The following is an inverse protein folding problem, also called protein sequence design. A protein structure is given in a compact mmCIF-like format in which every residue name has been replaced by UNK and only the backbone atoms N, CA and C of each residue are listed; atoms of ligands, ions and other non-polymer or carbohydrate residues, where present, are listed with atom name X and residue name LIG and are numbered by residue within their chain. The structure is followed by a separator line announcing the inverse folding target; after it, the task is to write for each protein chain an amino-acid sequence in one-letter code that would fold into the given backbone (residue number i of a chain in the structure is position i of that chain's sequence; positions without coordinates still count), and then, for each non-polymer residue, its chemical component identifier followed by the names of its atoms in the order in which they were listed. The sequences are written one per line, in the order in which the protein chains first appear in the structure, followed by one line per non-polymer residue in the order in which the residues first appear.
data_IF_292358688014
#
_entry.id   IF_292358688014
#
_cell.length_a   1.000
_cell.length_b   1.000
_cell.length_c   1.000
_cell.angle_alpha   90.00
_cell.angle_beta   90.00
_cell.angle_gamma   90.00
#
_symmetry.space_group_name_H-M   'P 1'
#
loop_
_entity.id
_entity.type
_entity.pdbx_description
1 polymer ?
#
# COMPACT_ATOMS: atom_id res chain seq x y z
N UNK A 1 -26.83 -30.67 21.42
CA UNK A 1 -25.86 -31.54 20.48
C UNK A 1 -24.65 -30.84 19.80
N UNK A 2 -23.79 -30.65 20.58
CA UNK A 2 -22.36 -30.02 20.58
C UNK A 2 -21.53 -30.15 19.13
N UNK A 3 -21.02 -29.79 18.13
CA UNK A 3 -19.97 -30.76 17.40
C UNK A 3 -18.64 -30.07 17.75
N UNK A 4 -17.71 -30.47 18.17
CA UNK A 4 -16.42 -29.92 18.83
C UNK A 4 -15.37 -29.96 17.37
N UNK A 5 -15.01 -29.06 17.41
CA UNK A 5 -14.15 -28.10 16.48
C UNK A 5 -12.54 -29.08 17.07
N UNK A 6 -11.92 -30.21 16.11
CA UNK A 6 -10.91 -30.85 16.32
C UNK A 6 -9.63 -29.82 15.89
N UNK A 7 -9.38 -29.38 16.66
CA UNK A 7 -7.34 -28.75 16.63
C UNK A 7 -6.60 -29.54 15.76
N UNK A 8 -6.21 -29.18 14.77
CA UNK A 8 -5.00 -29.37 13.96
C UNK A 8 -3.60 -29.08 14.29
N UNK A 9 -3.26 -29.80 15.47
CA UNK A 9 -2.28 -29.69 16.41
C UNK A 9 -1.90 -30.92 16.54
N UNK A 10 -0.56 -31.50 16.38
CA UNK A 10 -0.10 -32.75 16.87
C UNK A 10 -0.09 -34.22 15.65
N UNK A 11 1.00 -33.89 15.12
CA UNK A 11 1.82 -34.98 13.91
C UNK A 11 3.54 -34.93 14.18
N UNK A 12 4.12 -35.30 15.08
CA UNK A 12 4.95 -35.69 15.53
C UNK A 12 5.18 -36.83 16.56
N UNK A 13 5.21 -37.93 15.25
CA UNK A 13 5.16 -38.74 16.19
C UNK A 13 6.20 -39.84 15.57
N UNK A 14 7.35 -40.07 16.30
CA UNK A 14 8.49 -41.27 16.55
C UNK A 14 8.55 -42.47 15.45
N UNK A 15 9.50 -42.49 14.49
CA UNK A 15 9.75 -43.62 14.12
C UNK A 15 10.99 -43.67 13.93
N UNK A 16 11.92 -43.83 15.22
CA UNK A 16 13.17 -44.97 15.65
C UNK A 16 13.25 -46.77 14.91
N UNK A 17 13.69 -46.37 13.72
CA UNK A 17 14.24 -47.59 13.10
C UNK A 17 15.46 -47.95 13.19
N UNK A 18 16.73 -48.46 13.93
CA UNK A 18 17.71 -48.53 13.37
C UNK A 18 18.12 -49.75 12.57
N UNK A 19 18.59 -49.22 11.42
CA UNK A 19 19.34 -49.70 10.82
C UNK A 19 20.65 -49.52 10.95
N UNK A 20 21.50 -50.41 10.86
CA UNK A 20 23.10 -50.08 10.64
C UNK A 20 23.84 -49.93 9.50
N UNK A 21 24.14 -48.92 9.48
CA UNK A 21 25.24 -48.55 8.24
C UNK A 21 24.23 -47.34 7.15
N UNK A 22 23.82 -46.68 7.38
CA UNK A 22 23.35 -46.02 6.36
C UNK A 22 23.47 -44.12 7.53
N UNK A 23 24.35 -43.74 6.99
CA UNK A 23 25.07 -41.96 7.54
C UNK A 23 24.60 -41.31 6.32
N UNK A 24 22.86 -40.98 6.81
CA UNK A 24 21.79 -40.23 6.06
C UNK A 24 22.23 -38.58 6.93
N UNK A 25 23.36 -37.77 6.44
CA UNK A 25 23.20 -36.19 6.45
C UNK A 25 21.67 -36.11 6.21
N UNK A 26 21.01 -35.54 7.40
CA UNK A 26 19.72 -35.14 7.38
C UNK A 26 19.83 -34.05 7.64
N UNK A 27 20.27 -33.05 6.47
CA UNK A 27 20.21 -31.04 6.77
C UNK A 27 18.55 -30.96 7.51
N UNK A 28 18.81 -30.51 8.55
CA UNK A 28 17.85 -30.38 9.05
C UNK A 28 17.87 -28.65 8.61
N UNK A 29 15.84 -29.05 7.57
CA UNK A 29 15.39 -27.77 7.26
C UNK A 29 15.47 -26.54 8.45
N UNK A 30 16.43 -25.86 8.28
CA UNK A 30 16.26 -24.59 9.13
C UNK A 30 15.30 -23.39 9.19
N UNK A 31 14.54 -23.76 10.14
CA UNK A 31 13.38 -22.71 9.58
C UNK A 31 13.67 -21.21 9.46
N UNK A 32 13.48 -21.74 8.36
CA UNK A 32 13.37 -20.22 7.35
C UNK A 32 13.60 -19.00 7.74
N UNK A 33 14.81 -18.03 8.10
CA UNK A 33 14.72 -16.95 8.46
C UNK A 33 13.19 -16.13 8.07
N UNK A 34 12.59 -15.19 8.76
CA UNK A 34 11.66 -14.21 8.01
C UNK A 34 11.93 -13.96 6.78
N UNK A 35 11.36 -13.76 5.76
CA UNK A 35 11.21 -13.60 4.53
C UNK A 35 12.26 -11.87 4.44
N UNK A 36 13.30 -11.67 4.16
CA UNK A 36 14.30 -10.82 3.84
C UNK A 36 13.52 -10.26 2.59
N UNK A 37 12.66 -8.84 2.55
CA UNK A 37 12.61 -8.45 1.44
C UNK A 37 13.75 -8.46 0.19
N UNK A 38 13.35 -8.71 -0.98
CA UNK A 38 14.11 -8.69 -1.91
C UNK A 38 15.34 -7.49 -2.24
N UNK A 39 16.57 -7.79 -2.85
CA UNK A 39 17.09 -6.63 -3.21
C UNK A 39 16.73 -5.48 -3.62
N UNK A 40 16.96 -4.35 -2.91
CA UNK A 40 16.74 -3.09 -3.51
C UNK A 40 15.29 -2.53 -3.17
N UNK A 41 14.22 -3.11 -2.87
CA UNK A 41 13.35 -2.70 -1.75
C UNK A 41 13.23 -2.11 -0.46
N UNK A 42 13.03 -0.26 -0.81
CA UNK A 42 12.92 0.17 0.25
C UNK A 42 11.52 0.66 0.61
N UNK A 43 11.16 0.36 2.21
CA UNK A 43 9.52 0.17 2.87
C UNK A 43 10.26 1.57 3.68
N UNK A 44 9.65 2.70 3.42
CA UNK A 44 9.43 3.72 3.86
C UNK A 44 7.90 4.34 4.39
N UNK A 45 7.87 5.49 5.35
CA UNK A 45 6.89 5.69 5.99
C UNK A 45 7.24 7.40 5.36
N UNK A 46 6.05 7.61 6.08
CA UNK A 46 5.50 9.26 5.48
C UNK A 46 6.88 10.57 5.44
N UNK A 47 7.26 9.96 6.66
CA UNK A 47 8.76 10.92 6.30
C UNK A 47 9.98 10.55 5.59
N UNK A 48 9.57 9.40 5.06
CA UNK A 48 10.89 8.65 4.62
C UNK A 48 12.02 7.74 5.33
N UNK A 49 11.57 7.62 6.72
CA UNK A 49 12.01 6.59 7.33
C UNK A 49 11.99 5.34 7.04
N UNK A 50 12.54 4.42 7.48
CA UNK A 50 12.68 3.17 7.24
C UNK A 50 10.87 3.05 8.25
N UNK A 51 9.65 1.96 7.46
CA UNK A 51 8.79 2.14 8.15
C UNK A 51 8.72 0.95 8.80
N UNK A 52 8.05 0.85 9.96
CA UNK A 52 7.98 -0.30 11.05
C UNK A 52 7.22 -1.56 10.55
N UNK A 53 6.52 -2.14 11.59
CA UNK A 53 5.98 -3.52 11.45
C UNK A 53 4.69 -3.64 11.49
N UNK A 54 4.23 -2.64 10.74
CA UNK A 54 2.40 -1.96 10.31
C UNK A 54 2.31 -2.97 9.27
N UNK A 55 1.37 -3.55 8.79
CA UNK A 55 0.68 -4.04 8.14
C UNK A 55 0.47 -3.68 6.30
N UNK A 56 0.45 -2.29 6.61
CA UNK A 56 0.55 -1.25 5.08
C UNK A 56 1.82 -0.50 5.37
N UNK A 57 2.19 -0.41 4.23
CA UNK A 57 3.34 0.50 3.44
C UNK A 57 2.85 1.93 3.03
N UNK A 58 3.04 2.87 3.52
CA UNK A 58 2.40 4.35 2.78
C UNK A 58 3.43 4.35 1.34
N UNK A 59 4.93 3.99 1.27
CA UNK A 59 5.76 4.53 0.10
C UNK A 59 6.81 3.22 0.13
N UNK A 60 6.80 2.57 -1.64
CA UNK A 60 7.76 1.43 -1.44
C UNK A 60 8.81 1.95 -2.46
N UNK A 61 9.95 2.12 -2.20
CA UNK A 61 11.08 2.36 -3.48
C UNK A 61 11.78 0.76 -4.06
N UNK A 62 11.36 1.30 -5.23
CA UNK A 62 12.08 -0.34 -5.87
C UNK A 62 12.79 0.31 -7.47
N UNK A 63 13.85 -0.13 -6.92
CA UNK A 63 15.12 0.56 -8.09
C UNK A 63 14.83 2.40 -7.85
N UNK A 64 14.36 2.61 -9.72
CA UNK A 64 13.87 4.29 -9.96
C UNK A 64 12.42 4.31 -9.72
N UNK A 65 11.59 3.52 -9.19
CA UNK A 65 10.09 3.20 -8.97
C UNK A 65 9.68 3.47 -7.93
N UNK A 66 8.65 4.02 -7.58
CA UNK A 66 8.33 4.75 -6.28
C UNK A 66 6.73 4.14 -6.76
N UNK A 67 5.83 2.89 -5.45
CA UNK A 67 4.69 2.80 -5.49
C UNK A 67 4.27 3.35 -4.31
N UNK A 68 2.90 4.38 -4.37
CA UNK A 68 2.13 4.95 -3.11
C UNK A 68 1.30 3.86 -3.05
N UNK A 69 1.00 3.80 -1.69
CA UNK A 69 -0.42 3.06 -1.22
C UNK A 69 -1.56 3.94 -1.67
N UNK A 70 -2.80 3.39 -1.04
CA UNK A 70 -3.96 4.08 -1.19
C UNK A 70 -3.93 5.01 -0.67
N UNK A 71 -4.44 6.17 -1.02
CA UNK A 71 -4.60 7.42 -0.16
C UNK A 71 -5.93 7.92 0.12
N UNK A 72 -5.98 7.75 0.85
CA UNK A 72 -7.77 8.33 1.42
C UNK A 72 -7.95 9.64 2.34
N UNK A 73 -9.07 10.18 2.23
CA UNK A 73 -8.97 11.57 2.95
C UNK A 73 -9.56 11.43 4.66
N UNK A 74 -9.12 10.64 4.73
CA UNK A 74 -9.28 10.10 6.19
C UNK A 74 -8.94 11.37 7.56
N UNK A 75 -10.32 11.62 7.65
CA UNK A 75 -10.40 12.67 9.19
C UNK A 75 -10.17 12.02 10.37
N UNK A 76 -9.14 12.45 11.05
CA UNK A 76 -8.81 11.78 12.40
C UNK A 76 -9.44 12.73 13.19
N UNK A 77 -10.38 13.80 12.62
CA UNK A 77 -11.47 14.76 13.57
C UNK A 77 -12.32 13.83 14.16
N UNK A 78 -11.82 13.59 15.90
CA UNK A 78 -13.24 12.99 16.66
C UNK A 78 -14.40 13.60 16.55
N UNK A 79 -14.35 14.80 15.66
CA UNK A 79 -15.55 15.80 16.17
C UNK A 79 -16.43 15.64 14.91
N UNK A 80 -15.69 14.83 13.55
CA UNK A 80 -16.62 14.81 12.57
C UNK A 80 -17.26 16.27 11.47
N UNK A 81 -16.32 17.19 11.94
CA UNK A 81 -16.19 18.74 10.95
C UNK A 81 -15.38 18.31 9.94
N UNK A 82 -14.69 17.27 9.09
CA UNK A 82 -14.44 17.53 7.95
C UNK A 82 -15.47 17.18 6.70
N UNK A 83 -15.23 18.46 6.53
CA UNK A 83 -16.64 18.73 5.23
C UNK A 83 -16.59 17.48 4.24
N UNK A 84 -17.82 16.44 4.39
CA UNK A 84 -18.15 15.67 3.26
C UNK A 84 -18.45 16.23 1.85
N UNK A 85 -17.22 16.63 1.60
CA UNK A 85 -17.45 17.20 -0.11
C UNK A 85 -16.43 16.37 -0.62
N UNK A 86 -16.46 15.86 -2.12
CA UNK A 86 -15.44 15.73 -3.05
C UNK A 86 -14.21 16.64 -3.40
N UNK A 87 -14.87 17.13 -3.52
CA UNK A 87 -14.03 19.14 -3.62
C UNK A 87 -12.77 18.53 -2.31
N UNK A 88 -13.00 19.04 -1.31
CA UNK A 88 -12.22 18.66 -0.33
C UNK A 88 -11.28 17.89 0.61
N UNK A 89 -12.00 16.13 -0.17
CA UNK A 89 -11.74 14.91 -0.35
C UNK A 89 -10.10 14.98 -1.08
N UNK A 90 -10.73 15.32 -2.51
CA UNK A 90 -9.69 14.97 -3.67
C UNK A 90 -8.45 16.22 -3.22
N UNK A 91 -8.99 17.27 -2.50
CA UNK A 91 -7.33 17.92 -2.35
C UNK A 91 -6.67 17.20 -1.37
N UNK A 92 -7.52 16.73 -0.17
CA UNK A 92 -6.49 16.20 1.37
C UNK A 92 -5.96 14.74 0.34
N UNK A 93 -6.57 14.30 -0.55
CA UNK A 93 -5.73 12.88 -1.06
C UNK A 93 -4.66 12.81 -2.01
N UNK A 94 -4.97 14.17 -2.96
CA UNK A 94 -3.87 15.21 -4.04
C UNK A 94 -2.30 15.16 -3.26
N UNK A 95 -2.43 16.04 -2.00
CA UNK A 95 -1.67 16.21 -0.99
C UNK A 95 -0.97 15.91 -0.67
N UNK A 96 -1.29 14.49 -0.04
CA UNK A 96 -1.04 13.37 0.64
C UNK A 96 -0.20 12.29 -0.39
N UNK A 97 -0.81 12.16 -2.10
CA UNK A 97 -0.18 12.06 -2.73
C UNK A 97 1.15 12.68 -3.07
N UNK A 98 0.78 13.62 -3.13
CA UNK A 98 2.11 14.77 -3.52
C UNK A 98 3.43 14.68 -2.62
N UNK A 99 2.69 14.42 -0.93
CA UNK A 99 4.00 14.14 -0.50
C UNK A 99 4.62 12.99 -0.28
N UNK A 100 3.68 12.11 -0.69
CA UNK A 100 4.94 10.92 -0.55
C UNK A 100 5.25 11.10 -1.66
N UNK A 101 5.19 11.27 -2.81
CA UNK A 101 6.13 10.84 -4.56
C UNK A 101 7.23 12.08 -4.47
N UNK A 102 7.21 13.03 -3.33
CA UNK A 102 8.41 13.81 -3.14
C UNK A 102 9.08 12.96 -2.01
N UNK A 103 8.76 13.03 -1.26
CA UNK A 103 9.21 12.05 0.09
C UNK A 103 10.73 10.69 -0.49
N UNK A 104 9.70 10.12 -1.59
CA UNK A 104 10.01 9.07 -2.31
C UNK A 104 11.52 9.50 -3.51
N UNK A 105 11.58 11.02 -3.95
CA UNK A 105 12.43 11.59 -4.60
C UNK A 105 11.41 11.88 -6.12
N UNK A 106 10.25 11.48 -6.47
CA UNK A 106 9.88 12.05 -7.19
C UNK A 106 9.22 13.33 -7.49
N UNK A 107 8.03 13.67 -8.33
CA UNK A 107 6.99 15.16 -8.71
C UNK A 107 6.45 14.43 -9.01
N UNK A 108 5.12 15.66 -8.93
CA UNK A 108 3.91 15.37 -9.70
C UNK A 108 3.91 15.33 -11.11
N UNK A 109 4.81 15.86 -11.53
CA UNK A 109 4.96 15.46 -13.44
C UNK A 109 6.03 13.78 -13.62
N UNK A 110 6.24 13.38 -12.45
CA UNK A 110 6.88 12.10 -12.36
C UNK A 110 5.89 10.87 -12.80
N UNK A 111 4.70 11.05 -12.09
CA UNK A 111 3.88 10.10 -11.87
C UNK A 111 3.50 9.66 -12.91
N UNK A 112 3.60 8.31 -13.35
CA UNK A 112 3.64 7.44 -14.47
C UNK A 112 2.36 7.05 -14.64
N UNK A 113 1.66 6.53 -13.69
CA UNK A 113 0.14 5.83 -13.55
C UNK A 113 -0.62 6.21 -12.35
N UNK A 114 -2.42 6.19 -11.76
CA UNK A 114 -2.78 6.49 -11.34
C UNK A 114 -3.82 5.84 -11.31
N UNK A 115 -4.89 5.70 -10.30
CA UNK A 115 -5.66 4.75 -10.50
C UNK A 115 -6.64 5.18 -9.33
N UNK A 116 -7.99 6.17 -9.65
CA UNK A 116 -8.42 6.89 -8.77
C UNK A 116 -9.89 6.13 -8.09
N UNK A 117 -10.24 5.75 -6.86
CA UNK A 117 -11.64 4.98 -6.91
C UNK A 117 -12.46 5.82 -5.90
N UNK A 118 -13.51 6.40 -7.02
CA UNK A 118 -14.54 7.12 -5.87
C UNK A 118 -15.99 6.40 -5.46
N UNK A 119 -16.40 6.59 -4.41
CA UNK A 119 -17.81 6.25 -3.64
C UNK A 119 -18.86 6.07 -4.51
N UNK A 120 -18.90 6.99 -5.60
CA UNK A 120 -20.34 7.16 -6.58
C UNK A 120 -19.74 8.12 -7.87
N UNK A 121 -20.51 8.15 -8.86
CA UNK A 121 -19.66 8.62 -10.54
C UNK A 121 -20.30 9.89 -10.21
N UNK A 122 -20.86 10.10 -9.55
CA UNK A 122 -21.34 11.77 -9.70
C UNK A 122 -20.87 12.83 -9.13
N UNK A 123 -19.49 12.20 -8.18
CA UNK A 123 -18.66 12.99 -7.57
C UNK A 123 -17.13 13.02 -8.87
N UNK A 124 -17.53 12.36 -10.35
CA UNK A 124 -16.72 12.53 -11.16
C UNK A 124 -16.27 14.22 -11.70
N UNK A 125 -17.35 15.04 -11.82
CA UNK A 125 -16.65 16.09 -12.29
C UNK A 125 -16.08 17.06 -10.90
N UNK A 126 -16.56 17.15 -9.84
CA UNK A 126 -15.58 18.02 -8.40
C UNK A 126 -14.41 17.69 -8.36
N UNK A 127 -14.15 15.71 -8.27
CA UNK A 127 -13.05 14.90 -8.39
C UNK A 127 -12.11 16.32 -9.73
N UNK A 128 -12.33 15.88 -10.79
CA UNK A 128 -12.04 16.32 -11.82
C UNK A 128 -11.25 17.84 -11.65
N UNK A 129 -12.18 18.72 -11.13
CA UNK A 129 -12.07 20.31 -10.66
C UNK A 129 -10.60 20.21 -10.15
N UNK A 130 -10.36 19.38 -8.67
CA UNK A 130 -9.35 19.93 -7.82
C UNK A 130 -8.61 18.90 -8.59
N UNK A 131 -8.33 17.85 -9.36
CA UNK A 131 -7.26 17.12 -9.73
C UNK A 131 -6.56 17.83 -10.60
N UNK A 132 -7.13 18.43 -11.72
CA UNK A 132 -6.64 19.30 -12.50
C UNK A 132 -5.18 20.09 -12.38
N UNK A 133 -5.72 20.79 -11.22
CA UNK A 133 -4.88 21.62 -9.99
C UNK A 133 -3.45 21.17 -9.84
N UNK A 134 -3.55 20.20 -9.99
CA UNK A 134 -2.23 19.54 -9.88
C UNK A 134 -1.64 18.74 -11.15
N UNK A 135 -1.92 18.98 -12.21
CA UNK A 135 -1.05 18.40 -13.15
C UNK A 135 -1.63 19.57 -14.26
N UNK A 136 -0.75 20.78 -14.44
CA UNK A 136 -1.03 21.89 -15.16
C UNK A 136 -0.66 21.71 -16.58
N UNK A 137 0.48 20.76 -16.68
CA UNK A 137 0.72 20.77 -17.87
C UNK A 137 0.92 18.94 -19.03
N UNK A 138 -0.52 18.74 -18.14
CA UNK A 138 -1.04 17.11 -18.41
C UNK A 138 -0.82 16.34 -17.51
N UNK A 139 -1.80 15.31 -17.29
CA UNK A 139 -1.76 14.56 -16.43
C UNK A 139 -1.55 12.96 -16.99
N UNK A 140 -0.92 12.08 -15.89
CA UNK A 140 -0.68 10.98 -16.34
C UNK A 140 -1.70 9.53 -16.58
N UNK A 141 -1.04 8.36 -16.95
CA UNK A 141 -2.04 7.73 -17.01
C UNK A 141 -2.63 7.16 -15.85
N UNK A 142 -4.44 7.30 -15.98
CA UNK A 142 -5.29 7.64 -15.41
C UNK A 142 -6.62 6.67 -15.37
N UNK A 143 -6.96 5.46 -14.66
CA UNK A 143 -8.00 4.54 -14.64
C UNK A 143 -8.94 5.42 -13.19
N UNK A 144 -10.45 5.61 -13.99
CA UNK A 144 -10.93 5.63 -12.69
C UNK A 144 -12.41 4.87 -12.61
N UNK A 145 -12.75 4.52 -11.09
CA UNK A 145 -13.61 3.65 -11.33
C UNK A 145 -14.45 4.07 -9.92
N UNK A 146 -15.82 3.41 -9.98
CA UNK A 146 -16.61 3.81 -8.67
C UNK A 146 -16.61 2.13 -7.97
N UNK A 147 -16.73 2.34 -6.33
CA UNK A 147 -16.45 1.36 -5.59
C UNK A 147 -17.83 1.22 -5.04
N UNK A 148 -17.98 0.48 -3.86
CA UNK A 148 -18.86 0.10 -3.29
C UNK A 148 -19.09 0.97 -1.98
N UNK A 149 -17.66 1.10 -1.29
CA UNK A 149 -17.40 2.08 -0.07
C UNK A 149 -15.59 1.92 -0.25
N UNK A 150 -15.39 3.12 0.21
CA UNK A 150 -13.87 3.20 0.98
C UNK A 150 -13.88 3.26 2.11
N UNK A 151 -12.72 2.65 3.05
CA UNK A 151 -11.87 3.44 4.08
C UNK A 151 -12.17 4.41 4.90
N UNK A 152 -12.70 4.65 5.95
CA UNK A 152 -13.04 5.96 6.80
C UNK A 152 -13.83 6.86 5.98
N UNK A 153 -14.58 6.90 5.52
CA UNK A 153 -15.88 7.52 4.96
C UNK A 153 -15.35 8.67 3.92
N UNK A 154 -14.09 7.83 3.31
CA UNK A 154 -13.29 8.62 2.13
C UNK A 154 -14.37 8.30 0.83
N UNK A 155 -14.21 9.75 0.56
CA UNK A 155 -15.15 10.05 -1.10
C UNK A 155 -14.72 9.38 -1.98
N UNK A 156 -13.04 9.65 -2.08
CA UNK A 156 -12.30 9.31 -3.22
C UNK A 156 -10.85 8.90 -2.31
N UNK A 157 -10.41 7.52 -3.17
CA UNK A 157 -9.37 7.16 -2.60
C UNK A 157 -8.04 7.25 -4.05
N UNK A 158 -6.76 7.52 -3.79
CA UNK A 158 -5.88 7.26 -5.14
C UNK A 158 -4.72 6.73 -4.60
N UNK A 159 -3.99 5.93 -5.51
CA UNK A 159 -2.56 5.03 -5.40
C UNK A 159 -2.36 5.60 -6.83
N UNK A 160 -0.60 5.19 -6.71
CA UNK A 160 0.03 6.01 -7.99
C UNK A 160 1.41 5.03 -8.16
N UNK A 161 2.04 5.17 -9.42
CA UNK A 161 3.48 4.80 -9.56
C UNK A 161 4.46 5.96 -10.17
N UNK A 162 4.79 6.30 -9.63
CA UNK A 162 5.83 7.63 -9.73
C UNK A 162 7.19 7.06 -10.27
N UNK A 163 8.29 7.77 -11.17
CA UNK A 163 9.97 7.61 -11.25
C UNK A 163 10.51 8.64 -10.53
N UNK A 164 11.26 8.01 -9.64
CA UNK A 164 12.46 8.46 -9.34
C UNK A 164 13.37 9.71 -10.15
N UNK A 165 12.91 10.77 -9.20
CA UNK A 165 13.83 11.99 -10.58
C UNK A 165 14.98 13.02 -9.63
N UNK A 166 15.24 12.62 -8.50
CA UNK A 166 16.30 13.07 -7.84
C UNK A 166 16.86 11.70 -7.90
N UNK A 167 18.32 11.61 -8.17
CA UNK A 167 19.64 10.95 -7.85
C UNK A 167 20.13 11.35 -6.56
N UNK A 168 19.45 11.09 -5.13
CA UNK A 168 20.32 11.32 -4.51
C UNK A 168 21.96 10.88 -4.39
#
# INVERSE_FOLDING_TARGET
MFSSFTSRRGFAAKLTTLIPGLAVTGTLARAGNPAQAPAGVKKLDYEGKPAGTGFITPLILHNDTIYIAGQGAHSHDPEGKFPMDIETHTKKVMDNVKTLVETGGGTMDSILQLTVFLTQLDNYDGMNKVFKTYFPNGGPARTTVAVAALPGNSLVEINCIAAVTKKG
#
